data_IF_103607203793
#
_entry.id   IF_103607203793
#
_cell.length_a   1.000
_cell.length_b   1.000
_cell.length_c   1.000
_cell.angle_alpha   90.00
_cell.angle_beta   90.00
_cell.angle_gamma   90.00
#
_symmetry.space_group_name_H-M   'P 1'
#
loop_
_entity.id
_entity.type
_entity.pdbx_description
1 polymer ?
#
# COMPACT_ATOMS: atom_id res chain seq x y z
N UNK A 1 40.63 37.26 -19.81
CA UNK A 1 39.78 38.48 -19.92
C UNK A 1 38.53 37.55 -19.88
N UNK A 2 37.24 37.72 -18.80
CA UNK A 2 37.72 38.04 -17.46
C UNK A 2 36.55 37.10 -17.32
N UNK A 3 36.60 36.36 -16.32
CA UNK A 3 35.87 35.71 -14.71
C UNK A 3 34.46 35.88 -14.85
N UNK A 4 33.69 35.10 -14.52
CA UNK A 4 33.48 34.70 -12.72
C UNK A 4 31.75 34.61 -12.75
N UNK A 5 31.28 34.33 -11.67
CA UNK A 5 31.31 33.73 -10.83
C UNK A 5 29.81 33.27 -10.09
N UNK A 6 30.12 31.83 -9.81
CA UNK A 6 29.33 31.12 -8.43
C UNK A 6 28.11 31.10 -7.76
N UNK A 7 27.47 30.30 -7.21
CA UNK A 7 28.03 29.27 -6.40
C UNK A 7 26.75 28.29 -5.75
N UNK A 8 27.03 26.91 -6.38
CA UNK A 8 27.44 26.63 -4.85
C UNK A 8 26.67 26.69 -3.67
N UNK A 9 25.66 25.58 -3.07
CA UNK A 9 25.02 25.52 -1.97
C UNK A 9 25.17 23.22 -1.57
N UNK A 10 26.00 23.24 -1.25
CA UNK A 10 25.61 21.80 -0.93
C UNK A 10 25.56 22.01 1.02
N UNK A 11 24.65 21.29 1.28
CA UNK A 11 24.25 20.71 2.89
C UNK A 11 24.50 19.99 2.63
N UNK A 12 25.54 19.23 3.43
CA UNK A 12 25.99 18.14 4.05
C UNK A 12 25.38 17.41 5.74
N UNK A 13 24.97 16.52 5.63
CA UNK A 13 25.20 15.84 7.23
C UNK A 13 24.88 16.46 8.72
N UNK A 14 23.85 15.88 9.21
CA UNK A 14 24.39 15.29 10.57
C UNK A 14 23.92 14.24 10.85
N UNK A 15 24.58 12.96 11.46
CA UNK A 15 24.53 12.41 12.15
C UNK A 15 24.98 12.57 13.74
N UNK A 16 24.01 11.67 14.63
CA UNK A 16 24.34 11.56 15.87
C UNK A 16 23.99 10.35 16.58
N UNK A 17 25.26 9.57 16.75
CA UNK A 17 25.64 7.95 17.55
C UNK A 17 25.74 8.30 18.52
N UNK A 18 25.60 7.59 19.44
CA UNK A 18 26.34 7.34 20.57
C UNK A 18 24.96 7.25 21.83
N UNK A 19 25.15 6.23 22.73
CA UNK A 19 25.91 5.11 23.45
C UNK A 19 25.83 5.32 25.21
N UNK A 20 25.51 4.07 25.58
CA UNK A 20 26.04 3.32 26.38
C UNK A 20 24.54 3.72 27.79
N UNK A 21 24.13 3.00 28.70
CA UNK A 21 25.07 1.84 29.05
C UNK A 21 25.34 3.12 30.88
N UNK A 22 24.77 2.29 32.00
CA UNK A 22 24.46 1.22 32.46
C UNK A 22 23.98 1.83 34.19
N UNK A 23 22.89 0.74 34.43
CA UNK A 23 23.06 0.36 36.30
C UNK A 23 22.85 0.77 37.59
N UNK A 24 21.72 -0.27 37.73
CA UNK A 24 21.36 -0.63 38.80
C UNK A 24 20.78 0.30 39.74
N UNK A 25 19.55 -0.49 40.73
CA UNK A 25 19.45 -1.25 41.22
C UNK A 25 18.12 -1.10 42.79
N UNK A 26 17.30 -2.04 42.63
CA UNK A 26 16.44 -1.49 43.88
C UNK A 26 14.78 -2.41 43.73
N UNK A 27 14.65 -3.70 44.10
CA UNK A 27 13.99 -4.20 44.15
C UNK A 27 13.02 -4.43 45.20
N UNK A 28 11.17 -4.52 44.97
CA UNK A 28 10.30 -5.16 45.95
C UNK A 28 9.31 -6.02 45.00
N UNK A 29 8.66 -6.91 45.12
CA UNK A 29 8.00 -7.49 44.33
C UNK A 29 6.54 -7.17 44.37
N UNK A 30 6.02 -7.50 43.48
CA UNK A 30 4.21 -8.49 43.82
C UNK A 30 4.30 -9.42 42.56
N UNK A 31 3.69 -10.27 42.80
CA UNK A 31 3.34 -11.63 42.23
C UNK A 31 1.62 -10.76 41.40
N UNK A 32 1.95 -10.66 40.33
CA UNK A 32 0.67 -10.80 39.03
C UNK A 32 0.31 -11.88 38.63
N UNK A 33 -1.07 -12.70 39.06
CA UNK A 33 -1.27 -13.50 38.36
C UNK A 33 -1.24 -13.85 36.93
N UNK A 34 -1.06 -14.86 36.95
CA UNK A 34 -1.26 -14.88 34.72
C UNK A 34 -2.56 -15.28 34.72
N UNK A 35 -3.01 -14.07 34.13
CA UNK A 35 -4.19 -14.10 33.36
C UNK A 35 -3.71 -14.57 31.85
N UNK A 36 -4.62 -15.77 31.50
CA UNK A 36 -4.21 -16.10 29.83
C UNK A 36 -4.34 -14.89 29.12
N UNK A 37 -3.00 -14.30 28.66
CA UNK A 37 -3.17 -13.73 27.79
C UNK A 37 -3.42 -14.95 26.28
N UNK A 38 -4.79 -15.22 25.96
CA UNK A 38 -4.88 -15.76 24.73
C UNK A 38 -4.39 -14.44 23.79
N UNK A 39 -3.66 -14.67 23.94
CA UNK A 39 -2.62 -14.11 22.37
C UNK A 39 -3.38 -14.79 21.46
N UNK A 40 -4.56 -14.60 20.84
CA UNK A 40 -4.85 -14.48 19.30
C UNK A 40 -3.72 -14.15 18.62
N UNK A 41 -3.09 -14.54 18.59
CA UNK A 41 -1.96 -13.98 16.98
C UNK A 41 -2.76 -13.94 16.13
N UNK A 42 -3.18 -12.86 15.78
CA UNK A 42 -4.10 -12.53 14.14
C UNK A 42 -2.59 -12.97 13.50
N UNK A 43 -3.03 -14.26 12.82
CA UNK A 43 -1.46 -14.65 12.09
C UNK A 43 -1.33 -13.33 11.20
N UNK A 44 -0.29 -13.23 10.89
CA UNK A 44 0.38 -11.70 10.14
C UNK A 44 0.04 -12.40 8.87
N UNK A 45 -0.68 -11.52 8.40
CA UNK A 45 -1.23 -11.57 6.60
C UNK A 45 0.06 -12.34 5.64
N UNK A 46 0.73 -11.28 6.42
CA UNK A 46 2.50 -11.64 5.47
C UNK A 46 3.31 -13.40 6.34
N UNK A 47 2.82 -13.43 7.21
CA UNK A 47 3.30 -14.63 7.70
C UNK A 47 3.01 -15.70 6.89
N UNK A 48 1.39 -15.57 6.91
CA UNK A 48 0.40 -16.58 6.19
C UNK A 48 1.24 -16.49 4.96
N UNK A 49 1.06 -15.75 3.85
CA UNK A 49 1.98 -15.34 2.67
C UNK A 49 3.12 -15.77 2.64
N UNK A 50 4.01 -15.98 3.31
CA UNK A 50 5.29 -16.33 3.51
C UNK A 50 4.96 -17.79 3.50
N UNK A 51 4.28 -18.52 4.14
CA UNK A 51 4.34 -19.95 3.93
C UNK A 51 3.65 -20.69 3.08
N UNK A 52 2.64 -19.71 2.22
CA UNK A 52 1.82 -20.18 0.96
C UNK A 52 3.12 -20.49 -0.01
N UNK A 53 4.17 -19.07 0.15
CA UNK A 53 5.37 -19.01 -0.80
C UNK A 53 6.49 -20.33 -0.61
N UNK A 54 6.52 -20.42 0.72
CA UNK A 54 7.52 -21.89 1.46
C UNK A 54 6.39 -22.86 0.50
N UNK A 55 5.33 -23.50 0.96
CA UNK A 55 4.71 -24.57 0.34
C UNK A 55 4.78 -24.46 -1.56
N UNK A 56 4.65 -23.74 -1.93
CA UNK A 56 4.95 -23.22 -3.73
C UNK A 56 6.12 -23.72 -3.88
N UNK A 57 6.97 -23.31 -3.33
CA UNK A 57 8.39 -23.78 -3.91
C UNK A 57 8.97 -24.72 -3.19
N UNK A 58 8.20 -25.57 -2.07
CA UNK A 58 8.27 -27.55 -1.78
C UNK A 58 8.10 -28.11 -2.52
N UNK A 59 6.72 -27.65 -3.24
CA UNK A 59 5.91 -28.22 -3.97
C UNK A 59 6.83 -28.22 -5.37
N UNK A 60 7.45 -27.17 -5.93
CA UNK A 60 8.13 -27.40 -7.13
C UNK A 60 9.96 -28.21 -7.20
N UNK A 61 10.51 -28.12 -5.57
CA UNK A 61 11.11 -28.89 -5.51
C UNK A 61 10.87 -30.51 -5.74
N UNK A 62 9.67 -30.96 -5.02
CA UNK A 62 9.34 -32.26 -4.98
C UNK A 62 8.98 -32.45 -6.42
N UNK A 63 8.16 -31.80 -7.45
CA UNK A 63 7.90 -32.03 -8.51
C UNK A 63 9.06 -32.42 -9.51
N UNK A 64 10.46 -31.26 -9.59
CA UNK A 64 11.56 -31.47 -10.01
C UNK A 64 12.24 -32.56 -9.52
N UNK A 65 11.89 -33.24 -8.23
CA UNK A 65 12.82 -34.71 -7.88
C UNK A 65 12.21 -35.34 -8.07
N UNK A 66 10.47 -35.54 -8.42
CA UNK A 66 10.29 -36.84 -9.32
C UNK A 66 10.54 -36.80 -10.53
N UNK A 67 10.36 -35.35 -11.72
CA UNK A 67 11.16 -35.60 -12.65
C UNK A 67 12.38 -36.09 -12.70
N UNK A 68 13.50 -36.10 -11.92
CA UNK A 68 14.61 -36.77 -11.95
C UNK A 68 14.68 -38.48 -11.67
N UNK A 69 13.95 -38.62 -10.81
CA UNK A 69 13.59 -39.98 -10.38
C UNK A 69 12.99 -40.81 -11.67
N UNK A 70 11.78 -40.22 -12.39
CA UNK A 70 11.10 -41.27 -13.55
C UNK A 70 12.30 -40.57 -14.54
N UNK A 71 13.25 -39.78 -15.27
CA UNK A 71 14.20 -39.76 -16.36
C UNK A 71 15.15 -40.24 -16.30
N UNK A 72 15.43 -40.60 -14.98
CA UNK A 72 16.77 -41.64 -14.73
C UNK A 72 16.17 -42.75 -14.25
N UNK A 73 14.84 -43.52 -14.03
CA UNK A 73 14.63 -44.81 -13.89
C UNK A 73 15.31 -46.23 -13.66
N UNK A 74 15.26 -46.93 -12.36
CA UNK A 74 15.83 -47.86 -12.29
C UNK A 74 15.44 -49.12 -11.47
N UNK A 75 15.39 -50.21 -11.19
CA UNK A 75 14.97 -50.64 -9.83
C UNK A 75 14.66 -50.65 -8.65
N UNK A 76 15.96 -49.87 -8.25
CA UNK A 76 16.39 -49.11 -7.06
C UNK A 76 15.82 -47.73 -6.63
N UNK A 77 15.12 -46.98 -7.55
CA UNK A 77 14.37 -46.09 -7.33
C UNK A 77 13.02 -46.09 -7.23
N UNK A 78 12.40 -47.28 -7.36
CA UNK A 78 11.16 -47.94 -7.64
C UNK A 78 10.34 -47.24 -6.19
N UNK A 79 10.90 -47.89 -5.13
CA UNK A 79 10.23 -47.41 -3.59
C UNK A 79 10.65 -46.14 -3.25
N UNK A 80 11.79 -45.11 -3.53
CA UNK A 80 11.58 -43.76 -3.62
C UNK A 80 10.41 -42.73 -4.63
N UNK A 81 10.48 -43.57 -5.76
CA UNK A 81 9.43 -42.78 -6.75
C UNK A 81 8.00 -42.66 -6.17
N UNK A 82 7.43 -44.13 -5.67
CA UNK A 82 5.95 -44.16 -4.49
C UNK A 82 6.59 -42.85 -3.67
N UNK A 83 7.43 -43.05 -2.98
CA UNK A 83 7.43 -41.70 -1.76
C UNK A 83 7.02 -40.70 -1.75
N UNK A 84 8.14 -40.09 -3.33
CA UNK A 84 8.03 -39.10 -3.50
C UNK A 84 6.56 -38.52 -4.21
N UNK A 85 6.31 -39.33 -4.64
CA UNK A 85 4.39 -39.32 -5.19
C UNK A 85 3.56 -38.99 -4.35
N UNK A 86 3.91 -39.84 -3.15
CA UNK A 86 2.78 -39.71 -1.99
C UNK A 86 2.87 -38.48 -1.59
N UNK A 87 4.85 -38.05 -1.43
CA UNK A 87 5.03 -36.28 -0.56
C UNK A 87 4.22 -35.34 -1.33
N UNK A 88 4.33 -35.45 -2.38
CA UNK A 88 4.05 -34.38 -3.52
C UNK A 88 2.30 -34.40 -3.42
N UNK A 89 1.65 -35.55 -3.17
CA UNK A 89 0.36 -35.07 -3.02
C UNK A 89 -0.14 -34.45 -1.98
N UNK A 90 0.03 -35.21 -0.50
CA UNK A 90 0.41 -34.26 0.78
C UNK A 90 1.01 -32.99 0.85
N UNK A 91 1.97 -32.59 0.54
CA UNK A 91 2.35 -31.09 -0.32
C UNK A 91 1.29 -30.49 -0.74
N UNK A 92 0.63 -30.99 -1.83
CA UNK A 92 -0.24 -29.97 -2.59
C UNK A 92 -1.97 -30.14 -1.61
N UNK A 93 -2.28 -31.00 -1.28
CA UNK A 93 -3.31 -30.77 0.06
C UNK A 93 -2.93 -29.62 1.04
N UNK A 94 -1.59 -29.75 1.62
CA UNK A 94 -0.92 -28.65 2.60
C UNK A 94 -1.26 -26.98 2.03
N UNK A 95 -0.74 -26.99 0.37
CA UNK A 95 -0.59 -25.69 0.20
C UNK A 95 -2.30 -24.84 -0.34
N UNK A 96 -3.04 -26.19 -0.82
CA UNK A 96 -4.61 -25.56 -0.57
C UNK A 96 -5.44 -25.35 0.59
N UNK A 97 -5.00 -25.98 1.93
CA UNK A 97 -5.30 -25.55 3.16
C UNK A 97 -4.57 -24.32 3.63
N UNK A 98 -3.66 -23.98 2.94
CA UNK A 98 -2.60 -22.68 3.61
C UNK A 98 -3.11 -21.65 2.71
N UNK A 99 -3.79 -21.88 1.62
CA UNK A 99 -4.25 -20.65 0.52
C UNK A 99 -5.35 -20.07 0.78
N UNK A 100 -6.49 -20.94 1.80
CA UNK A 100 -7.65 -20.97 2.49
C UNK A 100 -6.98 -19.77 3.27
N UNK A 101 -6.40 -19.48 3.83
CA UNK A 101 -5.26 -18.04 5.17
C UNK A 101 -5.14 -17.20 4.43
N UNK A 102 -5.09 -17.46 3.17
CA UNK A 102 -4.44 -15.93 2.14
C UNK A 102 -5.67 -15.31 1.76
N UNK A 103 -5.96 -14.38 2.36
CA UNK A 103 -7.41 -13.40 1.56
C UNK A 103 -6.92 -12.14 0.99
N UNK A 104 -6.06 -12.66 -0.73
CA UNK A 104 -5.49 -11.63 -1.58
C UNK A 104 -6.59 -11.79 -2.66
N UNK A 105 -6.96 -10.15 -2.84
CA UNK A 105 -7.85 -10.20 -4.15
C UNK A 105 -6.72 -9.84 -4.96
N UNK A 106 -6.82 -10.51 -6.14
CA UNK A 106 -6.08 -10.64 -7.60
C UNK A 106 -6.79 -9.90 -8.90
N UNK A 107 -6.49 -8.57 -9.24
CA UNK A 107 -7.44 -8.29 -10.16
C UNK A 107 -7.23 -9.41 -11.86
N UNK A 108 -8.32 -9.47 -12.52
CA UNK A 108 -8.44 -10.54 -13.60
C UNK A 108 -7.62 -9.94 -14.51
N UNK A 109 -6.86 -9.02 -14.58
CA UNK A 109 -5.66 -8.29 -15.95
C UNK A 109 -4.59 -8.87 -15.41
N UNK A 110 -4.23 -9.01 -13.95
CA UNK A 110 -2.77 -9.05 -13.31
C UNK A 110 -2.93 -10.68 -13.99
N UNK A 111 -4.24 -11.88 -13.66
CA UNK A 111 -4.00 -12.81 -13.88
C UNK A 111 -3.91 -13.24 -15.63
N UNK A 112 -4.51 -12.58 -16.53
CA UNK A 112 -3.96 -12.64 -17.52
C UNK A 112 -3.08 -11.92 -18.31
N UNK A 113 -2.15 -11.45 -17.83
CA UNK A 113 -0.92 -11.10 -17.98
C UNK A 113 0.30 -12.70 -17.68
N UNK A 114 -0.05 -13.03 -16.41
CA UNK A 114 0.63 -14.41 -16.20
C UNK A 114 0.45 -15.45 -16.88
N UNK A 115 -1.05 -15.55 -17.65
CA UNK A 115 -0.83 -16.94 -18.42
C UNK A 115 -0.57 -16.29 -19.74
N UNK A 116 -0.06 -15.82 -20.15
CA UNK A 116 0.16 -14.53 -21.84
C UNK A 116 1.75 -14.25 -21.36
N UNK A 117 2.50 -15.14 -20.33
CA UNK A 117 3.90 -14.93 -20.23
C UNK A 117 4.11 -13.71 -19.91
N UNK A 118 3.53 -12.25 -19.29
CA UNK A 118 3.89 -10.79 -19.56
C UNK A 118 4.49 -10.56 -18.12
N UNK A 119 5.25 -9.61 -17.32
CA UNK A 119 5.20 -9.91 -15.79
C UNK A 119 3.96 -8.57 -15.47
N UNK A 120 3.18 -9.26 -14.27
CA UNK A 120 2.52 -8.66 -13.58
C UNK A 120 2.56 -7.49 -13.12
N UNK A 121 3.70 -6.90 -13.24
CA UNK A 121 4.50 -5.77 -12.67
C UNK A 121 4.09 -4.42 -13.91
N UNK A 122 4.03 -4.72 -14.91
CA UNK A 122 2.89 -4.28 -15.83
C UNK A 122 2.12 -3.47 -15.27
N UNK A 123 1.06 -4.16 -14.94
CA UNK A 123 -0.17 -3.88 -15.00
C UNK A 123 -0.53 -2.51 -13.32
N UNK A 124 0.27 -3.11 -12.87
CA UNK A 124 0.90 -1.92 -11.71
C UNK A 124 1.62 -0.73 -11.97
N UNK A 125 2.28 -0.83 -12.86
CA UNK A 125 3.01 0.25 -13.27
C UNK A 125 2.01 0.97 -14.42
N UNK A 126 1.04 0.78 -15.32
CA UNK A 126 -0.05 0.80 -16.11
C UNK A 126 -1.32 2.01 -15.10
N UNK A 127 -1.70 1.49 -14.02
CA UNK A 127 -2.18 1.89 -13.17
C UNK A 127 -1.67 3.05 -12.23
N UNK A 128 -0.50 2.87 -11.99
CA UNK A 128 0.18 4.15 -11.78
C UNK A 128 0.10 5.07 -12.45
N UNK A 129 0.57 5.38 -13.91
CA UNK A 129 0.87 5.89 -14.71
C UNK A 129 -0.70 6.40 -15.41
N UNK A 130 -1.76 5.48 -15.51
CA UNK A 130 -3.16 5.87 -15.55
C UNK A 130 -3.52 7.25 -14.54
N UNK A 131 -3.55 6.72 -13.29
CA UNK A 131 -3.44 7.59 -12.26
C UNK A 131 -2.61 9.11 -12.29
N UNK A 132 -1.53 8.89 -12.58
CA UNK A 132 -0.84 9.98 -12.75
C UNK A 132 -1.69 10.86 -13.73
N UNK A 133 -1.57 10.53 -14.85
CA UNK A 133 -2.32 10.97 -15.82
C UNK A 133 -3.47 11.73 -15.44
N UNK A 134 -4.29 10.67 -14.80
CA UNK A 134 -5.59 11.22 -14.54
C UNK A 134 -5.60 12.53 -13.37
N UNK A 135 -4.52 12.05 -12.71
CA UNK A 135 -4.79 13.63 -11.53
C UNK A 135 -4.14 14.77 -12.54
N UNK A 136 -3.21 14.74 -13.43
CA UNK A 136 -2.87 16.18 -14.08
C UNK A 136 -4.11 16.27 -14.73
N UNK A 137 -4.72 15.87 -15.66
CA UNK A 137 -6.13 16.04 -16.17
C UNK A 137 -6.99 16.65 -15.39
N UNK A 138 -7.23 16.22 -14.32
CA UNK A 138 -8.11 16.75 -13.54
C UNK A 138 -8.01 17.82 -12.84
N UNK A 139 -6.50 18.14 -12.58
CA UNK A 139 -5.74 19.61 -12.05
C UNK A 139 -6.14 20.40 -12.90
N UNK A 140 -5.43 19.93 -14.34
CA UNK A 140 -5.84 20.88 -15.51
C UNK A 140 -7.32 21.71 -15.72
N UNK A 141 -8.21 20.83 -15.91
CA UNK A 141 -9.58 20.91 -15.95
C UNK A 141 -9.87 21.98 -14.49
N UNK A 142 -9.42 21.50 -13.70
CA UNK A 142 -10.07 21.99 -12.22
C UNK A 142 -9.48 24.22 -12.55
N UNK A 143 -8.13 24.07 -12.82
CA UNK A 143 -7.22 24.77 -13.02
C UNK A 143 -7.44 25.94 -14.07
N UNK A 144 -8.18 25.42 -15.35
CA UNK A 144 -8.84 25.97 -16.69
C UNK A 144 -9.96 26.53 -16.41
N UNK A 145 -11.24 25.80 -15.12
CA UNK A 145 -12.27 25.98 -14.81
C UNK A 145 -12.43 27.48 -13.49
N UNK A 146 -11.20 27.05 -12.81
CA UNK A 146 -10.67 28.79 -12.24
C UNK A 146 -10.59 29.84 -13.13
N UNK A 147 -9.57 29.28 -14.13
CA UNK A 147 -9.19 31.00 -14.71
C UNK A 147 -10.62 31.23 -15.79
N UNK A 148 -11.49 30.62 -16.30
CA UNK A 148 -12.58 31.07 -16.86
C UNK A 148 -13.52 32.10 -15.76
N UNK A 149 -13.56 31.22 -14.37
CA UNK A 149 -14.43 32.21 -13.76
C UNK A 149 -13.76 33.43 -13.47
N UNK A 150 -12.66 33.32 -12.96
CA UNK A 150 -11.72 34.37 -12.66
C UNK A 150 -11.92 35.50 -14.21
N UNK A 151 -11.59 35.13 -15.25
CA UNK A 151 -11.69 36.27 -16.17
C UNK A 151 -13.73 36.67 -16.76
N UNK A 152 -14.07 35.98 -16.41
CA UNK A 152 -15.75 35.84 -16.26
C UNK A 152 -15.95 36.85 -14.98
N UNK A 153 -15.50 37.33 -14.09
CA UNK A 153 -16.03 37.85 -12.67
C UNK A 153 -15.20 39.45 -13.33
N UNK A 154 -13.80 39.37 -14.07
CA UNK A 154 -13.12 40.63 -14.38
C UNK A 154 -14.23 41.31 -15.28
N UNK A 155 -14.31 40.71 -15.66
CA UNK A 155 -15.64 41.29 -17.26
C UNK A 155 -16.80 42.01 -16.38
N UNK A 156 -17.47 41.21 -15.39
CA UNK A 156 -18.95 41.75 -14.69
C UNK A 156 -18.40 42.94 -13.89
N UNK A 157 -17.39 42.92 -13.24
CA UNK A 157 -17.14 43.39 -12.22
C UNK A 157 -16.62 45.15 -12.88
N UNK A 158 -16.21 44.83 -14.37
CA UNK A 158 -16.50 46.63 -15.22
C UNK A 158 -17.27 46.87 -15.75
N UNK A 159 -18.25 45.84 -16.10
CA UNK A 159 -19.91 46.15 -16.17
C UNK A 159 -20.89 46.06 -15.36
N UNK A 160 -20.54 46.25 -14.00
CA UNK A 160 -21.73 45.62 -12.96
C UNK A 160 -20.97 45.79 -11.41
N UNK A 161 -20.43 46.66 -11.06
CA UNK A 161 -20.05 46.69 -10.04
C UNK A 161 -20.63 46.34 -9.20
N UNK A 162 -21.84 46.54 -8.76
CA UNK A 162 -23.05 46.36 -7.80
C UNK A 162 -23.66 45.05 -7.28
N UNK A 163 -23.75 44.21 -8.34
CA UNK A 163 -23.79 42.68 -8.67
C UNK A 163 -23.13 42.07 -8.29
N UNK A 164 -21.87 41.90 -8.83
CA UNK A 164 -20.50 41.33 -8.26
C UNK A 164 -20.33 41.37 -6.66
N UNK A 165 -20.04 42.57 -6.34
CA UNK A 165 -20.13 42.52 -4.99
C UNK A 165 -21.41 41.87 -4.19
N UNK A 166 -22.69 41.47 -4.47
CA UNK A 166 -24.14 40.85 -4.03
C UNK A 166 -23.44 39.25 -4.21
N UNK A 167 -22.61 38.86 -5.44
CA UNK A 167 -22.48 37.71 -5.60
C UNK A 167 -21.24 36.99 -4.78
N UNK A 168 -20.31 38.25 -4.67
CA UNK A 168 -19.14 37.71 -3.93
C UNK A 168 -19.82 36.82 -2.09
N UNK A 169 -20.43 38.36 -1.71
CA UNK A 169 -21.14 38.02 -0.63
C UNK A 169 -21.89 36.47 -0.11
N UNK A 170 -22.21 36.28 -1.51
CA UNK A 170 -23.09 35.15 -1.44
C UNK A 170 -22.08 33.90 -1.72
N UNK A 171 -21.31 34.04 -2.26
CA UNK A 171 -20.56 32.66 -2.42
C UNK A 171 -19.79 32.93 -1.09
N UNK A 172 -19.62 33.79 -0.36
CA UNK A 172 -18.44 33.94 0.80
C UNK A 172 -19.51 32.82 1.69
N UNK A 173 -20.85 32.93 1.63
CA UNK A 173 -21.85 33.10 2.67
C UNK A 173 -21.94 31.05 2.62
N UNK A 174 -22.20 30.78 0.80
CA UNK A 174 -22.49 29.46 1.04
C UNK A 174 -20.80 28.51 1.36
N UNK A 175 -19.68 28.84 0.91
CA UNK A 175 -18.78 28.51 1.15
C UNK A 175 -18.36 28.38 2.41
N UNK A 176 -18.92 29.04 3.73
CA UNK A 176 -18.91 29.15 4.71
C UNK A 176 -19.82 28.25 5.04
N UNK A 177 -20.97 28.11 5.02
CA UNK A 177 -21.99 27.29 4.96
C UNK A 177 -21.61 25.70 4.66
N UNK A 178 -20.83 25.40 3.54
CA UNK A 178 -20.83 24.14 3.17
C UNK A 178 -19.45 24.04 3.89
N UNK A 179 -18.49 24.41 4.61
CA UNK A 179 -17.07 24.26 5.53
C UNK A 179 -18.03 23.92 6.33
N UNK A 180 -19.01 24.48 7.16
CA UNK A 180 -19.55 23.94 8.55
C UNK A 180 -20.52 22.69 8.40
N UNK A 181 -20.98 22.48 7.39
CA UNK A 181 -21.59 20.83 7.04
C UNK A 181 -20.85 20.04 7.45
N UNK A 182 -19.46 20.37 6.41
CA UNK A 182 -18.67 19.16 6.21
C UNK A 182 -17.96 18.77 7.73
N UNK A 183 -17.76 20.35 8.54
CA UNK A 183 -16.93 20.01 9.59
C UNK A 183 -18.31 19.24 10.52
N UNK A 184 -19.63 19.29 10.28
CA UNK A 184 -20.12 18.79 11.16
C UNK A 184 -20.14 17.57 11.01
N UNK A 185 -20.48 17.18 10.01
CA UNK A 185 -20.42 15.68 9.71
C UNK A 185 -19.01 14.73 9.57
N UNK A 186 -18.06 15.44 10.17
CA UNK A 186 -16.99 15.34 10.48
C UNK A 186 -16.65 14.58 12.35
N UNK A 187 -18.12 15.09 13.00
CA UNK A 187 -18.00 14.85 14.47
C UNK A 187 -18.85 14.22 14.51
N UNK A 188 -18.62 12.33 14.29
CA UNK A 188 -19.19 11.47 14.70
C UNK A 188 -19.68 11.73 16.45
N UNK A 189 -20.78 11.08 16.83
CA UNK A 189 -20.90 11.31 18.23
C UNK A 189 -19.86 10.56 19.64
N UNK A 190 -18.70 9.93 19.07
CA UNK A 190 -17.86 9.00 19.47
C UNK A 190 -16.79 9.30 19.30
N UNK A 191 -16.30 10.74 20.19
CA UNK A 191 -15.21 11.04 20.47
C UNK A 191 -13.67 10.73 19.16
N UNK A 192 -13.45 10.51 18.11
CA UNK A 192 -12.11 9.74 17.80
C UNK A 192 -12.41 10.81 16.62
N UNK A 193 -11.55 11.65 16.07
CA UNK A 193 -11.03 12.27 15.54
C UNK A 193 -10.23 11.81 13.78
N UNK A 194 -11.06 11.32 12.70
CA UNK A 194 -10.20 10.55 11.50
C UNK A 194 -9.48 11.64 11.25
N UNK A 195 -8.17 11.28 10.89
CA UNK A 195 -6.80 11.80 10.53
C UNK A 195 -7.08 12.57 9.35
N UNK A 196 -6.62 13.75 9.24
CA UNK A 196 -7.02 14.23 7.96
C UNK A 196 -6.34 13.42 6.48
N UNK A 197 -6.52 14.39 5.45
CA UNK A 197 -5.86 13.71 4.21
C UNK A 197 -5.29 14.83 3.88
N UNK A 198 -3.55 14.39 4.02
CA UNK A 198 -2.98 15.41 3.63
C UNK A 198 -2.42 16.02 2.09
N UNK A 199 -2.75 16.96 1.48
CA UNK A 199 -2.80 17.54 0.22
C UNK A 199 -1.23 17.45 -0.47
#
# INVERSE_FOLDING_TARGET
MDSSHSSAAAAAAAAAAGGGGTGGSGGNGMIIPQTNDTETKMDDPKQNLNQVINSIQKTLGLLHQLYLTVSSFNVASQLPLLQRLNSLVLELDNMTKLSEKCSIQVPMEVLNLIDDGKNPDEFTRDVINSCIARNQITKGKTDAFKGLRKHLLEELEQAFPDEVESYREIRATSAAESKRLAQAQSILPNGDVKVKPEL
#
